data_IF_530446313160
#
_entry.id   IF_530446313160
#
_cell.length_a   1.000
_cell.length_b   1.000
_cell.length_c   1.000
_cell.angle_alpha   90.00
_cell.angle_beta   90.00
_cell.angle_gamma   90.00
#
_symmetry.space_group_name_H-M   'P 1'
#
loop_
_entity.id
_entity.type
_entity.pdbx_description
1 polymer ?
#
# COMPACT_ATOMS: atom_id res chain seq x y z
N UNK A 1 4.06 -20.23 12.89
CA UNK A 1 3.68 -18.95 12.88
C UNK A 1 2.07 -18.52 13.04
N UNK A 2 1.64 -18.22 14.38
CA UNK A 2 0.57 -17.79 14.74
C UNK A 2 0.21 -16.71 14.74
N UNK A 3 -0.34 -15.66 13.51
CA UNK A 3 -0.40 -14.85 13.04
C UNK A 3 -1.32 -13.84 14.41
N UNK A 4 -2.26 -14.62 14.94
CA UNK A 4 -2.55 -13.43 15.81
C UNK A 4 -4.36 -13.21 15.69
N UNK A 5 -4.53 -13.83 14.19
CA UNK A 5 -5.51 -13.42 12.83
C UNK A 5 -6.67 -14.47 12.52
N UNK A 6 -7.41 -14.27 12.64
CA UNK A 6 -8.69 -15.36 11.92
C UNK A 6 -8.84 -14.83 10.36
N UNK A 7 -8.31 -15.93 9.54
CA UNK A 7 -8.09 -15.71 7.79
C UNK A 7 -8.75 -16.78 7.11
N UNK A 8 -9.55 -16.77 6.35
CA UNK A 8 -10.29 -17.60 5.50
C UNK A 8 -11.96 -17.73 5.86
N UNK A 9 -12.21 -18.63 5.05
CA UNK A 9 -13.87 -18.62 4.61
C UNK A 9 -14.23 -19.96 4.91
N UNK A 10 -15.11 -20.36 6.08
CA UNK A 10 -15.32 -21.64 5.81
C UNK A 10 -17.04 -21.74 5.31
N UNK A 11 -17.94 -22.52 3.99
CA UNK A 11 -18.96 -21.87 3.51
C UNK A 11 -19.96 -23.04 3.67
N UNK A 12 -19.77 -24.09 4.21
CA UNK A 12 -20.57 -24.60 4.73
C UNK A 12 -20.91 -25.56 6.07
N UNK A 13 -20.23 -24.76 7.09
CA UNK A 13 -20.84 -24.93 8.17
C UNK A 13 -22.22 -25.40 8.89
N UNK A 14 -22.34 -26.57 9.22
CA UNK A 14 -23.13 -26.96 9.52
C UNK A 14 -23.90 -26.97 11.16
N UNK A 15 -25.15 -25.93 11.38
CA UNK A 15 -25.54 -25.94 12.84
C UNK A 15 -26.43 -27.22 13.13
N UNK A 16 -26.32 -27.73 14.38
CA UNK A 16 -27.18 -29.39 14.35
C UNK A 16 -28.09 -28.79 15.05
N UNK A 17 -28.94 -30.36 15.18
CA UNK A 17 -30.14 -30.19 15.60
C UNK A 17 -30.31 -29.59 17.16
N UNK A 18 -29.29 -29.26 18.15
CA UNK A 18 -29.52 -28.99 19.77
C UNK A 18 -28.60 -27.05 19.38
N UNK A 19 -28.74 -26.74 18.07
CA UNK A 19 -28.15 -25.50 17.91
C UNK A 19 -26.67 -25.29 17.66
N UNK A 20 -25.83 -25.96 18.09
CA UNK A 20 -23.97 -26.33 18.09
C UNK A 20 -23.45 -25.50 16.72
N UNK A 21 -22.94 -25.30 16.65
CA UNK A 21 -21.78 -24.81 15.43
C UNK A 21 -20.10 -25.62 16.06
N UNK A 22 -19.55 -26.33 15.25
CA UNK A 22 -18.01 -26.14 15.30
C UNK A 22 -17.44 -25.16 15.18
N UNK A 23 -15.97 -24.65 16.01
CA UNK A 23 -15.11 -24.06 15.45
C UNK A 23 -14.41 -24.28 14.45
N UNK A 24 -13.77 -23.90 13.30
CA UNK A 24 -12.18 -24.48 12.82
C UNK A 24 -11.47 -24.68 13.61
N UNK A 25 -11.02 -25.48 13.43
CA UNK A 25 -9.31 -26.19 14.52
C UNK A 25 -8.63 -25.36 14.65
N UNK A 26 -7.90 -24.27 13.23
CA UNK A 26 -7.13 -23.94 13.20
C UNK A 26 -7.38 -22.35 13.86
N UNK A 27 -8.53 -22.36 14.48
CA UNK A 27 -8.90 -20.99 15.25
C UNK A 27 -9.19 -21.12 16.37
N UNK A 28 -9.58 -22.52 16.60
CA UNK A 28 -9.39 -22.75 18.50
C UNK A 28 -8.63 -22.01 19.23
N UNK A 29 -7.09 -22.07 18.87
CA UNK A 29 -6.28 -21.75 19.98
C UNK A 29 -6.27 -20.33 19.89
N UNK A 30 -6.98 -19.38 19.06
CA UNK A 30 -6.90 -18.33 19.33
C UNK A 30 -8.28 -17.44 19.63
N UNK A 31 -8.75 -18.17 19.28
CA UNK A 31 -10.14 -17.65 19.77
C UNK A 31 -10.41 -18.06 21.52
N UNK A 32 -9.80 -19.35 22.05
CA UNK A 32 -9.74 -18.95 23.58
C UNK A 32 -11.17 -20.40 23.67
N UNK A 33 -10.82 -20.68 24.91
CA UNK A 33 -12.10 -21.59 25.41
C UNK A 33 -12.97 -20.87 25.83
N UNK A 34 -13.23 -19.81 26.41
CA UNK A 34 -14.03 -18.77 26.39
C UNK A 34 -14.13 -17.06 25.27
N UNK A 35 -14.94 -16.87 24.81
CA UNK A 35 -15.51 -15.67 24.23
C UNK A 35 -16.37 -15.26 24.14
N UNK A 36 -16.91 -14.01 23.63
CA UNK A 36 -18.38 -12.90 23.21
C UNK A 36 -18.82 -13.27 21.96
N UNK A 37 -20.20 -13.64 22.08
CA UNK A 37 -20.68 -13.30 20.62
C UNK A 37 -21.82 -12.33 20.88
N UNK A 38 -21.77 -11.33 19.53
CA UNK A 38 -22.39 -10.26 19.85
C UNK A 38 -22.94 -10.18 18.48
N UNK A 39 -24.39 -10.13 18.31
CA UNK A 39 -25.08 -9.51 17.26
C UNK A 39 -25.05 -8.47 16.58
N UNK A 40 -24.90 -8.18 15.10
CA UNK A 40 -24.55 -7.21 14.76
C UNK A 40 -25.88 -7.11 12.94
N UNK A 41 -25.83 -5.81 12.88
CA UNK A 41 -26.38 -5.85 11.52
C UNK A 41 -25.21 -4.73 10.69
N UNK A 42 -24.85 -5.58 9.51
CA UNK A 42 -24.33 -4.64 8.78
C UNK A 42 -24.77 -4.08 7.53
N UNK A 43 -24.96 -3.45 7.04
CA UNK A 43 -25.41 -2.93 5.74
C UNK A 43 -27.01 -3.60 5.11
N UNK A 44 -28.02 -3.59 6.25
CA UNK A 44 -28.90 -4.64 6.63
C UNK A 44 -28.82 -6.03 6.37
N UNK A 45 -27.82 -6.54 6.48
CA UNK A 45 -27.82 -8.09 6.72
C UNK A 45 -27.10 -8.01 8.21
N UNK A 46 -28.09 -9.19 8.67
CA UNK A 46 -27.51 -9.67 10.15
C UNK A 46 -26.20 -10.70 9.96
N UNK A 47 -25.78 -10.79 11.12
CA UNK A 47 -24.57 -11.71 11.49
C UNK A 47 -24.28 -11.89 13.49
N UNK A 48 -23.68 -12.90 13.31
CA UNK A 48 -23.01 -13.00 14.67
C UNK A 48 -21.65 -13.13 14.39
N UNK A 49 -21.13 -12.08 15.53
CA UNK A 49 -19.27 -11.71 15.50
C UNK A 49 -19.20 -12.40 16.94
N UNK A 50 -18.40 -13.69 16.58
CA UNK A 50 -17.06 -13.99 17.74
C UNK A 50 -16.08 -13.09 17.89
N UNK A 51 -15.81 -12.90 19.47
CA UNK A 51 -14.66 -12.21 19.79
C UNK A 51 -13.83 -12.84 21.03
N UNK A 52 -12.69 -13.30 20.94
CA UNK A 52 -12.02 -13.55 21.73
C UNK A 52 -12.00 -13.00 22.80
N UNK A 53 -11.66 -13.52 24.29
CA UNK A 53 -11.71 -12.02 25.54
C UNK A 53 -10.93 -10.78 25.21
N UNK A 54 -9.52 -10.84 25.14
CA UNK A 54 -8.71 -9.70 24.64
C UNK A 54 -9.49 -8.67 23.65
N UNK A 55 -9.83 -9.04 22.53
CA UNK A 55 -10.69 -8.35 21.41
C UNK A 55 -12.20 -7.82 21.91
N UNK A 56 -12.78 -8.52 22.55
CA UNK A 56 -13.59 -7.84 23.24
C UNK A 56 -13.47 -6.35 24.17
N UNK A 57 -13.22 -7.24 25.31
CA UNK A 57 -12.63 -5.94 26.06
C UNK A 57 -11.81 -4.31 25.72
N UNK A 58 -11.24 -5.05 24.62
CA UNK A 58 -10.27 -3.69 23.47
C UNK A 58 -11.67 -2.60 22.85
N UNK A 59 -12.76 -3.87 22.65
CA UNK A 59 -13.78 -3.20 21.98
C UNK A 59 -14.93 -2.10 23.26
N UNK A 60 -14.74 -2.92 24.16
CA UNK A 60 -15.12 -2.01 26.10
C UNK A 60 -14.64 -0.95 25.79
N UNK A 61 -13.20 -1.14 26.39
CA UNK A 61 -11.96 0.43 26.15
C UNK A 61 -13.14 1.41 24.93
N UNK A 62 -13.00 1.23 23.52
CA UNK A 62 -13.38 1.71 22.60
C UNK A 62 -14.55 2.51 22.55
N UNK A 63 -15.35 1.50 23.47
CA UNK A 63 -17.04 2.51 23.92
C UNK A 63 -16.73 3.29 25.18
N UNK A 64 -15.93 3.47 25.60
CA UNK A 64 -16.00 4.75 26.72
C UNK A 64 -15.57 5.93 25.83
N UNK A 65 -15.21 6.26 25.00
CA UNK A 65 -14.45 7.55 23.78
C UNK A 65 -15.94 8.18 23.65
N UNK A 66 -16.51 9.11 24.08
CA UNK A 66 -17.10 10.43 23.80
C UNK A 66 -18.23 11.15 24.95
N UNK A 67 -18.82 11.71 24.05
CA UNK A 67 -19.65 12.48 25.21
C UNK A 67 -20.63 11.58 25.89
N UNK A 68 -21.10 11.48 27.60
CA UNK A 68 -22.06 10.54 28.71
C UNK A 68 -22.88 9.93 28.16
N UNK A 69 -23.63 11.10 26.98
CA UNK A 69 -24.87 10.03 26.49
C UNK A 69 -24.46 9.28 25.21
N UNK A 70 -23.30 9.85 24.56
CA UNK A 70 -22.98 8.53 23.13
C UNK A 70 -22.49 7.32 24.15
N UNK A 71 -21.74 7.67 24.73
CA UNK A 71 -21.68 6.19 25.65
C UNK A 71 -22.05 5.62 26.17
N UNK A 72 -23.25 5.70 27.03
CA UNK A 72 -24.39 5.37 27.51
C UNK A 72 -25.14 4.40 26.14
N UNK A 73 -25.53 5.21 25.27
CA UNK A 73 -26.07 4.83 24.44
C UNK A 73 -25.36 3.76 23.72
N UNK A 74 -24.41 3.85 23.22
CA UNK A 74 -23.23 2.78 22.66
C UNK A 74 -22.70 1.60 23.37
N UNK A 75 -22.82 1.78 24.85
CA UNK A 75 -23.05 0.52 25.51
C UNK A 75 -23.90 -0.30 25.68
N UNK A 76 -24.97 0.51 25.67
CA UNK A 76 -26.44 -0.25 26.14
C UNK A 76 -26.94 -0.97 24.73
N UNK A 77 -26.26 -0.57 23.35
CA UNK A 77 -26.71 -1.32 22.56
C UNK A 77 -26.08 -2.26 22.33
N UNK A 78 -24.69 -2.30 22.47
CA UNK A 78 -23.62 -3.29 22.57
C UNK A 78 -23.86 -4.50 23.55
N UNK A 79 -23.65 -4.14 25.08
CA UNK A 79 -23.66 -5.47 25.80
C UNK A 79 -25.30 -5.91 25.84
N UNK A 80 -26.68 -4.81 25.22
CA UNK A 80 -27.58 -6.30 24.93
C UNK A 80 -27.77 -7.45 24.14
N UNK A 81 -26.92 -6.42 23.08
CA UNK A 81 -26.40 -7.57 21.77
C UNK A 81 -25.56 -8.39 22.20
N UNK A 82 -24.61 -8.59 23.49
CA UNK A 82 -23.19 -9.56 23.41
C UNK A 82 -23.88 -10.53 24.45
N UNK A 83 -23.25 -12.13 24.23
CA UNK A 83 -23.23 -13.27 25.12
C UNK A 83 -21.97 -13.60 25.85
N UNK A 84 -21.62 -14.29 26.49
CA UNK A 84 -20.70 -15.03 27.12
C UNK A 84 -21.06 -16.50 26.54
N UNK A 85 -19.77 -16.94 26.06
CA UNK A 85 -19.84 -18.34 25.64
C UNK A 85 -18.46 -19.55 25.69
N UNK A 86 -18.74 -20.15 26.01
CA UNK A 86 -17.91 -21.42 26.02
C UNK A 86 -17.78 -22.46 24.72
N UNK A 87 -15.91 -23.13 24.04
CA UNK A 87 -15.77 -24.47 23.67
C UNK A 87 -16.31 -25.65 24.74
N UNK A 88 -16.83 -26.20 24.33
CA UNK A 88 -17.29 -27.92 24.60
C UNK A 88 -15.83 -28.43 23.95
N UNK A 89 -15.32 -29.59 24.78
CA UNK A 89 -13.95 -30.79 24.08
C UNK A 89 -13.83 -30.53 22.94
N UNK A 90 -14.88 -30.78 22.07
CA UNK A 90 -14.60 -31.20 20.91
C UNK A 90 -14.73 -29.96 19.85
N UNK A 91 -14.96 -28.54 20.43
CA UNK A 91 -14.19 -27.24 20.12
C UNK A 91 -15.83 -27.08 19.20
N UNK A 92 -16.84 -26.91 19.97
CA UNK A 92 -18.06 -26.69 19.82
C UNK A 92 -19.33 -25.80 20.37
N UNK A 93 -19.64 -24.93 20.39
CA UNK A 93 -20.57 -23.95 21.38
C UNK A 93 -22.03 -23.78 20.38
N UNK A 94 -23.06 -23.14 21.46
CA UNK A 94 -24.02 -23.10 21.14
C UNK A 94 -25.12 -22.06 21.13
N UNK A 95 -25.45 -21.82 19.60
CA UNK A 95 -26.59 -20.56 19.52
C UNK A 95 -27.49 -20.85 20.33
N UNK A 96 -27.97 -19.94 21.15
CA UNK A 96 -29.34 -19.58 22.04
C UNK A 96 -30.57 -19.52 20.49
N UNK A 97 -31.99 -19.39 21.56
CA UNK A 97 -32.64 -19.31 20.51
C UNK A 97 -32.98 -17.74 19.85
N UNK A 98 -31.94 -16.71 20.74
CA UNK A 98 -32.32 -15.09 20.46
C UNK A 98 -31.42 -14.95 19.98
N UNK A 99 -30.04 -15.74 19.64
CA UNK A 99 -29.12 -14.88 18.67
C UNK A 99 -29.31 -15.65 17.28
N UNK A 100 -30.16 -16.78 16.96
CA UNK A 100 -30.64 -18.03 16.43
C UNK A 100 -31.53 -16.51 15.42
N UNK A 101 -32.50 -16.45 16.23
CA UNK A 101 -33.60 -15.52 15.52
C UNK A 101 -32.85 -14.41 15.36
N UNK A 102 -32.18 -13.16 15.80
CA UNK A 102 -31.73 -12.15 15.14
C UNK A 102 -31.10 -12.42 14.02
N UNK A 103 -29.96 -13.35 13.86
CA UNK A 103 -29.45 -14.09 12.45
C UNK A 103 -30.58 -14.33 11.41
N UNK A 104 -31.49 -15.00 11.63
CA UNK A 104 -32.14 -15.45 10.62
C UNK A 104 -31.93 -17.46 10.80
N UNK A 105 -31.10 -17.99 11.53
CA UNK A 105 -30.65 -19.38 11.70
C UNK A 105 -31.52 -20.34 11.92
N UNK A 106 -31.44 -21.22 11.32
CA UNK A 106 -32.33 -22.51 12.25
C UNK A 106 -31.52 -24.00 12.68
N UNK A 107 -31.92 -24.29 13.54
CA UNK A 107 -31.46 -26.04 13.60
C UNK A 107 -31.54 -26.63 12.12
N UNK A 108 -29.81 -27.41 11.78
CA UNK A 108 -29.78 -27.92 10.89
C UNK A 108 -29.72 -27.42 9.51
N UNK A 109 -29.73 -25.98 9.41
CA UNK A 109 -29.10 -25.04 8.57
C UNK A 109 -27.92 -25.25 8.50
N UNK A 110 -27.34 -24.40 7.25
CA UNK A 110 -25.83 -24.14 6.82
C UNK A 110 -25.33 -22.72 7.03
N UNK A 111 -24.79 -22.40 7.73
CA UNK A 111 -24.29 -21.38 7.82
C UNK A 111 -22.53 -21.17 7.06
N UNK A 112 -22.12 -19.82 6.82
CA UNK A 112 -20.52 -19.45 6.39
C UNK A 112 -19.90 -18.46 8.08
N UNK A 113 -18.97 -19.53 8.41
CA UNK A 113 -17.89 -18.91 8.79
C UNK A 113 -16.57 -18.18 8.72
N UNK A 114 -16.85 -16.52 8.79
CA UNK A 114 -15.51 -15.89 8.09
C UNK A 114 -14.80 -15.18 8.98
N UNK A 115 -13.35 -15.61 8.49
CA UNK A 115 -12.13 -15.27 9.61
C UNK A 115 -12.26 -13.46 9.36
N UNK A 116 -12.31 -12.52 9.88
CA UNK A 116 -12.41 -11.13 10.06
C UNK A 116 -10.99 -10.21 11.24
N UNK A 117 -10.08 -10.38 10.84
CA UNK A 117 -8.73 -10.00 11.33
C UNK A 117 -8.60 -11.06 12.75
N UNK A 118 -9.17 -10.05 13.87
CA UNK A 118 -9.44 -10.19 15.16
C UNK A 118 -10.46 -11.34 15.58
N UNK A 119 -11.55 -11.15 14.86
CA UNK A 119 -13.28 -11.86 14.71
C UNK A 119 -12.98 -13.03 13.83
N UNK A 120 -14.37 -13.51 14.30
CA UNK A 120 -14.66 -14.63 13.46
C UNK A 120 -16.23 -13.89 13.41
N UNK A 121 -16.84 -14.25 12.22
CA UNK A 121 -18.59 -13.41 11.75
C UNK A 121 -18.88 -14.89 11.29
N UNK A 122 -20.24 -15.27 11.34
CA UNK A 122 -21.07 -16.26 11.42
C UNK A 122 -22.57 -15.76 10.45
N UNK A 123 -22.71 -15.86 9.14
CA UNK A 123 -23.59 -15.49 8.20
C UNK A 123 -24.98 -16.58 8.05
N UNK A 124 -25.89 -16.61 8.16
CA UNK A 124 -26.51 -17.69 6.35
C UNK A 124 -26.22 -17.25 5.27
N UNK A 125 -26.49 -17.84 4.28
CA UNK A 125 -25.97 -17.82 2.71
C UNK A 125 -26.48 -16.78 1.98
N UNK A 126 -27.82 -16.49 2.23
CA UNK A 126 -28.44 -14.91 1.98
C UNK A 126 -27.50 -14.08 2.53
N UNK A 127 -27.33 -13.99 3.74
CA UNK A 127 -27.44 -12.44 4.07
C UNK A 127 -25.33 -12.61 3.69
N UNK A 128 -24.74 -13.41 3.98
CA UNK A 128 -23.78 -13.14 2.95
C UNK A 128 -23.29 -13.01 1.55
N UNK A 129 -24.19 -13.46 1.05
CA UNK A 129 -24.27 -13.63 -0.26
C UNK A 129 -24.88 -11.61 -0.69
N UNK A 130 -25.31 -11.39 0.14
CA UNK A 130 -26.40 -9.94 0.05
C UNK A 130 -25.11 -8.77 0.56
N UNK A 131 -24.26 -9.31 1.64
CA UNK A 131 -23.40 -7.98 2.26
C UNK A 131 -22.08 -8.56 1.13
N UNK A 132 -21.51 -9.47 0.42
CA UNK A 132 -20.69 -9.98 -0.75
C UNK A 132 -21.22 -8.74 -2.01
N UNK A 133 -21.98 -9.08 -2.50
CA UNK A 133 -22.62 -8.37 -4.09
C UNK A 133 -22.98 -6.98 -3.52
N UNK A 134 -23.30 -6.51 -2.31
CA UNK A 134 -23.01 -4.88 -1.56
C UNK A 134 -21.72 -4.69 -1.51
N UNK A 135 -20.83 -5.24 -1.65
CA UNK A 135 -19.28 -4.63 -1.17
C UNK A 135 -19.07 -4.65 -3.05
N UNK A 136 -19.21 -5.95 -3.95
CA UNK A 136 -18.99 -5.75 -4.89
C UNK A 136 -19.11 -4.38 -5.94
N UNK A 137 -20.39 -3.90 -5.66
CA UNK A 137 -20.75 -3.20 -6.15
C UNK A 137 -20.62 -1.41 -5.70
N UNK A 138 -20.61 -1.60 -4.34
CA UNK A 138 -20.40 0.01 -3.90
C UNK A 138 -19.15 0.18 -3.45
N UNK A 139 -18.56 -0.76 -3.19
CA UNK A 139 -16.76 -0.75 -2.67
C UNK A 139 -16.00 -0.71 -3.20
N UNK A 140 -15.26 -0.24 -3.82
CA UNK A 140 -13.61 -0.26 -3.93
C UNK A 140 -12.68 -1.28 -3.14
N UNK A 141 -12.26 -1.91 -3.12
CA UNK A 141 -11.26 -2.69 -2.15
C UNK A 141 -9.78 -1.97 -1.86
N UNK A 142 -10.23 -0.93 -1.99
CA UNK A 142 -9.17 0.27 -1.64
C UNK A 142 -10.23 1.48 -0.61
N UNK A 143 -11.05 1.64 -0.59
CA UNK A 143 -11.89 1.82 0.35
C UNK A 143 -12.33 1.06 1.63
N UNK A 144 -12.14 -0.16 1.29
CA UNK A 144 -11.94 -1.09 2.47
C UNK A 144 -10.46 -1.72 3.38
N UNK A 145 -9.39 -0.82 2.74
CA UNK A 145 -7.83 -1.08 2.64
C UNK A 145 -7.64 0.05 3.78
N UNK A 146 -8.19 1.72 3.21
CA UNK A 146 -8.08 2.56 4.04
C UNK A 146 -9.69 3.11 5.44
N UNK A 147 -10.28 2.03 5.26
CA UNK A 147 -11.44 2.61 6.70
C UNK A 147 -10.45 1.56 7.87
N UNK A 148 -9.46 0.58 7.64
CA UNK A 148 -8.46 0.23 8.85
C UNK A 148 -7.61 0.83 9.08
N UNK A 149 -7.45 2.19 8.29
CA UNK A 149 -6.30 2.95 8.37
C UNK A 149 -6.84 4.15 9.52
N UNK A 150 -8.21 4.36 9.77
CA UNK A 150 -9.22 5.36 10.15
C UNK A 150 -8.68 5.12 11.81
N UNK A 151 -8.44 5.76 12.92
CA UNK A 151 -7.83 5.56 14.26
C UNK A 151 -6.89 5.13 14.26
N UNK A 152 -5.42 6.29 14.30
CA UNK A 152 -4.79 6.58 14.87
C UNK A 152 -5.11 7.98 16.14
N UNK A 153 -4.96 8.25 16.59
CA UNK A 153 -5.08 9.41 18.13
C UNK A 153 -3.76 10.15 17.08
N UNK A 154 -4.60 11.65 17.02
CA UNK A 154 -3.57 12.63 16.46
C UNK A 154 -2.78 12.92 17.58
N UNK A 155 -1.40 12.21 17.20
CA UNK A 155 -0.24 12.31 18.29
C UNK A 155 1.22 12.28 17.31
N UNK A 156 1.02 11.30 16.46
CA UNK A 156 2.48 12.03 15.29
C UNK A 156 1.88 12.11 14.24
N UNK A 157 2.17 13.13 13.93
CA UNK A 157 2.78 13.46 12.05
C UNK A 157 3.47 12.33 12.02
N UNK A 158 2.67 12.00 10.33
CA UNK A 158 3.96 11.50 9.58
C UNK A 158 5.33 11.77 9.41
N UNK A 159 6.02 11.00 9.74
CA UNK A 159 7.38 11.36 9.34
C UNK A 159 7.16 12.42 8.14
N UNK A 160 7.00 12.01 7.04
CA UNK A 160 6.84 12.49 5.38
C UNK A 160 6.30 13.59 5.99
N UNK A 161 5.23 14.20 6.25
CA UNK A 161 4.87 15.29 6.38
C UNK A 161 5.24 16.11 7.50
N UNK A 162 5.75 15.83 8.30
CA UNK A 162 6.55 16.65 9.22
C UNK A 162 8.12 17.09 8.81
N UNK A 163 8.40 16.14 7.83
CA UNK A 163 9.44 16.90 6.84
C UNK A 163 8.92 17.45 5.88
N UNK A 164 7.74 17.58 4.95
CA UNK A 164 7.49 18.71 3.90
C UNK A 164 7.25 20.14 4.80
N UNK A 165 7.31 19.96 6.13
CA UNK A 165 6.79 21.24 6.90
C UNK A 165 5.72 21.95 6.49
N UNK A 166 4.34 21.02 6.49
CA UNK A 166 3.22 21.88 5.81
C UNK A 166 3.09 22.67 7.23
N UNK A 167 2.47 24.11 6.60
CA UNK A 167 1.86 25.27 7.13
C UNK A 167 0.90 25.84 6.05
N UNK A 168 -0.12 26.44 6.82
CA UNK A 168 -0.80 27.09 5.76
C UNK A 168 -0.05 28.19 5.15
N UNK A 169 -0.84 28.68 4.27
CA UNK A 169 -0.70 29.99 3.11
C UNK A 169 0.54 29.15 1.75
N UNK A 170 1.60 28.23 2.21
CA UNK A 170 2.24 27.22 1.12
C UNK A 170 1.55 26.59 0.48
N UNK A 171 2.95 26.72 -0.73
CA UNK A 171 1.83 25.46 -1.81
C UNK A 171 3.19 24.47 -1.93
N UNK A 172 2.17 23.62 -2.13
CA UNK A 172 2.98 21.65 -1.59
C UNK A 172 2.56 21.06 -2.63
N UNK A 173 3.43 19.88 -3.20
CA UNK A 173 3.32 19.43 -4.45
C UNK A 173 3.02 17.89 -3.82
N UNK A 174 2.29 17.13 -3.98
CA UNK A 174 2.72 15.80 -4.02
C UNK A 174 2.50 14.91 -5.18
N UNK A 175 3.64 14.68 -5.27
CA UNK A 175 3.95 14.03 -7.09
C UNK A 175 3.90 12.72 -7.18
N UNK A 176 3.86 11.71 -6.21
CA UNK A 176 2.91 10.78 -6.34
C UNK A 176 2.11 10.09 -5.37
N UNK A 177 0.60 11.03 -5.93
CA UNK A 177 -0.27 11.34 -4.77
C UNK A 177 -0.92 9.90 -4.25
N UNK A 178 -1.08 8.96 -5.58
CA UNK A 178 -1.57 7.56 -5.25
C UNK A 178 -2.93 7.49 -4.66
N UNK A 179 -3.03 6.75 -3.56
CA UNK A 179 -4.45 6.85 -2.58
C UNK A 179 -4.67 7.55 -1.55
N UNK A 180 -3.96 8.58 -2.28
CA UNK A 180 -4.51 10.06 -1.40
C UNK A 180 -3.71 10.19 0.43
N UNK A 181 -3.32 9.16 0.34
CA UNK A 181 -2.86 9.29 1.68
C UNK A 181 -1.53 10.41 2.79
N UNK A 182 -0.50 10.69 2.05
CA UNK A 182 0.17 11.46 2.51
C UNK A 182 -0.69 13.24 2.06
N UNK A 183 -1.22 12.50 0.74
CA UNK A 183 -2.17 13.91 0.03
C UNK A 183 -2.91 14.43 1.58
N UNK A 184 -3.95 14.09 1.82
CA UNK A 184 -4.54 14.43 2.50
C UNK A 184 -4.06 15.11 4.14
N UNK A 185 -3.25 14.21 4.80
CA UNK A 185 -2.57 14.52 5.78
C UNK A 185 -1.70 15.93 5.40
N UNK A 186 -1.27 15.96 4.44
CA UNK A 186 -0.52 17.05 3.44
C UNK A 186 -1.74 18.35 3.78
N UNK A 187 -2.80 18.28 3.14
CA UNK A 187 -3.77 19.34 2.83
C UNK A 187 -4.70 19.53 4.30
N UNK A 188 -4.42 18.50 5.19
CA UNK A 188 -5.17 19.24 6.12
C UNK A 188 -4.37 19.69 7.55
N UNK A 189 -3.22 20.18 7.21
CA UNK A 189 -2.38 21.27 8.02
C UNK A 189 -2.27 22.51 7.17
N UNK A 190 -3.45 22.63 5.79
CA UNK A 190 -4.09 24.30 5.80
C UNK A 190 -3.03 24.75 4.31
N UNK A 191 -2.49 24.35 4.07
CA UNK A 191 -1.61 24.22 2.86
C UNK A 191 -1.94 23.99 1.57
N UNK A 192 -2.09 24.98 0.67
CA UNK A 192 -1.95 24.67 -1.21
C UNK A 192 -1.88 23.25 -1.38
N UNK A 193 -2.32 22.00 -1.79
CA UNK A 193 -1.94 21.20 -2.63
C UNK A 193 -2.42 20.74 -3.81
N UNK A 194 -0.96 20.46 -4.48
CA UNK A 194 -0.78 19.92 -5.88
C UNK A 194 -0.89 18.28 -5.61
N UNK A 195 -1.87 17.50 -6.18
CA UNK A 195 -1.40 16.19 -5.53
C UNK A 195 -1.83 15.88 -7.45
N UNK A 196 -0.45 15.03 -7.44
CA UNK A 196 -0.27 14.66 -8.87
C UNK A 196 -0.12 13.30 -8.71
N UNK A 197 -1.02 12.51 -9.82
CA UNK A 197 -0.76 11.04 -10.33
C UNK A 197 -0.81 10.44 -11.62
N UNK A 198 0.23 9.86 -12.08
CA UNK A 198 0.33 9.83 -13.90
C UNK A 198 -1.00 8.42 -13.77
N UNK A 199 -1.49 7.84 -12.65
CA UNK A 199 -2.34 6.21 -12.59
C UNK A 199 -3.81 7.03 -12.49
N UNK A 200 -4.89 6.52 -14.03
CA UNK A 200 -5.79 7.13 -13.73
C UNK A 200 -6.88 6.47 -12.85
N UNK A 201 -6.40 5.41 -12.11
CA UNK A 201 -7.29 4.57 -10.96
C UNK A 201 -7.10 5.74 -9.76
N UNK A 202 -5.67 5.89 -10.08
CA UNK A 202 -5.41 7.08 -8.34
C UNK A 202 -5.82 8.41 -8.72
N UNK A 203 -6.38 8.55 -10.03
CA UNK A 203 -6.84 9.72 -9.95
C UNK A 203 -8.45 9.98 -9.64
N UNK A 204 -8.74 8.50 -9.98
CA UNK A 204 -10.68 8.53 -9.58
C UNK A 204 -10.37 8.03 -7.98
N UNK A 205 -9.82 7.90 -7.30
CA UNK A 205 -9.60 7.58 -5.97
C UNK A 205 -9.32 8.66 -5.04
N UNK A 206 -8.60 9.77 -6.11
CA UNK A 206 -8.02 11.11 -5.57
C UNK A 206 -9.02 11.98 -5.32
N UNK A 207 -9.92 12.02 -6.17
CA UNK A 207 -11.06 12.64 -6.51
C UNK A 207 -12.45 12.20 -5.28
N UNK A 208 -12.37 10.76 -5.34
CA UNK A 208 -13.21 10.40 -4.07
C UNK A 208 -12.53 10.89 -2.47
N UNK A 209 -11.37 11.30 -2.59
CA UNK A 209 -10.69 11.51 -1.41
C UNK A 209 -10.51 12.88 -0.80
N UNK A 210 -10.20 13.33 -1.99
CA UNK A 210 -9.44 14.80 -1.40
C UNK A 210 -10.92 16.16 -2.42
N UNK A 211 -12.30 15.93 -2.77
CA UNK A 211 -12.60 17.20 -3.18
C UNK A 211 -13.48 17.50 -2.29
N UNK A 212 -13.60 16.98 -1.38
CA UNK A 212 -14.24 17.86 0.16
C UNK A 212 -13.03 18.83 0.42
N UNK A 213 -11.75 18.47 -0.15
CA UNK A 213 -10.84 19.94 0.56
C UNK A 213 -10.55 21.30 -0.73
N UNK A 214 -10.98 22.00 -0.39
CA UNK A 214 -11.32 23.51 -0.93
C UNK A 214 -9.41 23.78 -1.23
N UNK A 215 -8.71 23.49 -0.89
CA UNK A 215 -7.38 23.79 -0.58
C UNK A 215 -6.48 22.45 -1.75
N UNK A 216 -6.94 21.62 -1.82
CA UNK A 216 -6.17 20.84 -3.39
C UNK A 216 -6.90 21.21 -4.55
N UNK A 217 -5.28 20.59 -5.69
CA UNK A 217 -5.83 20.46 -6.89
C UNK A 217 -5.65 19.12 -7.36
N UNK A 218 -6.15 18.44 -8.70
CA UNK A 218 -5.77 17.18 -8.31
C UNK A 218 -5.47 17.11 -9.98
N UNK A 219 -4.67 16.49 -10.08
CA UNK A 219 -3.23 16.51 -11.32
C UNK A 219 -3.20 15.19 -12.04
N UNK A 220 -3.75 14.76 -12.77
CA UNK A 220 -3.62 13.98 -14.16
C UNK A 220 -2.39 13.66 -15.22
N UNK A 221 -0.93 13.71 -14.38
CA UNK A 221 0.17 13.68 -15.15
C UNK A 221 1.25 13.27 -14.79
N UNK A 222 2.41 12.64 -14.88
CA UNK A 222 3.88 12.55 -14.14
C UNK A 222 4.19 13.43 -13.59
N UNK A 223 5.11 13.34 -12.45
CA UNK A 223 5.63 14.59 -12.06
C UNK A 223 6.87 15.08 -12.51
N UNK A 224 7.36 13.97 -13.08
CA UNK A 224 8.42 14.63 -14.64
C UNK A 224 7.74 16.09 -14.86
N UNK A 225 6.89 16.56 -15.18
CA UNK A 225 6.34 17.19 -15.67
C UNK A 225 5.86 19.17 -14.56
N UNK A 226 6.85 18.66 -13.93
CA UNK A 226 6.37 19.71 -12.43
C UNK A 226 6.29 21.28 -13.06
N UNK A 227 7.48 21.46 -13.84
CA UNK A 227 7.71 22.97 -14.31
C UNK A 227 6.54 23.67 -15.48
N UNK A 228 6.10 22.27 -16.29
CA UNK A 228 4.28 22.39 -16.72
C UNK A 228 3.25 23.00 -16.04
N UNK A 229 2.97 21.55 -15.00
CA UNK A 229 2.06 21.92 -14.23
C UNK A 229 1.97 23.28 -13.49
N UNK A 230 3.31 23.52 -12.86
CA UNK A 230 3.59 25.02 -12.33
C UNK A 230 3.05 26.01 -13.14
N UNK A 231 3.08 26.15 -14.61
CA UNK A 231 3.18 27.42 -15.55
C UNK A 231 1.73 27.32 -15.92
N UNK A 232 1.23 25.97 -16.13
CA UNK A 232 -0.37 26.07 -16.25
C UNK A 232 -1.23 26.36 -15.51
N UNK A 233 -0.95 26.99 -14.69
CA UNK A 233 -1.28 27.07 -12.52
C UNK A 233 -0.60 28.37 -12.33
N UNK A 234 -0.11 29.24 -12.92
CA UNK A 234 -0.01 30.59 -13.02
C UNK A 234 1.15 30.56 -11.75
N UNK A 235 2.15 29.30 -11.47
CA UNK A 235 2.59 29.17 -9.97
C UNK A 235 4.22 29.70 -10.18
N UNK A 236 4.87 30.34 -9.77
CA UNK A 236 6.09 30.72 -10.02
C UNK A 236 7.08 29.73 -9.48
N UNK A 237 6.32 29.53 -8.37
CA UNK A 237 7.46 28.34 -7.47
C UNK A 237 6.50 27.85 -6.28
N UNK A 238 6.68 26.60 -5.72
CA UNK A 238 6.42 25.79 -4.45
C UNK A 238 7.21 25.72 -3.30
N UNK A 239 6.43 25.40 -2.03
CA UNK A 239 7.33 25.61 -0.83
C UNK A 239 8.26 23.99 -0.74
N UNK A 240 7.70 22.88 -1.21
CA UNK A 240 7.97 21.63 -1.23
C UNK A 240 7.05 20.76 -1.94
N UNK A 241 8.07 19.36 -2.10
CA UNK A 241 7.51 18.72 -3.01
C UNK A 241 7.81 17.06 -2.55
N UNK A 242 6.61 16.14 -2.74
CA UNK A 242 7.21 14.82 -1.49
C UNK A 242 7.04 13.98 -3.11
N UNK A 243 7.80 12.87 -3.60
CA UNK A 243 8.07 12.14 -3.91
C UNK A 243 8.17 10.70 -3.10
N UNK A 244 6.62 9.94 -3.49
CA UNK A 244 6.95 8.31 -2.57
C UNK A 244 7.46 7.42 -4.07
N UNK A 245 8.33 7.06 -4.20
CA UNK A 245 8.79 6.29 -5.28
C UNK A 245 8.23 5.03 -5.69
N UNK A 246 8.18 4.06 -6.78
CA UNK A 246 7.78 2.46 -7.05
C UNK A 246 6.39 2.70 -6.98
N UNK A 247 5.87 1.24 -7.06
CA UNK A 247 4.78 1.15 -7.00
C UNK A 247 3.57 1.10 -6.17
N UNK A 248 2.59 1.44 -6.01
CA UNK A 248 1.12 1.90 -4.69
C UNK A 248 0.59 -0.06 -4.18
N UNK A 249 0.46 0.72 -3.20
CA UNK A 249 -0.30 -0.52 -2.42
C UNK A 249 -1.39 -1.68 -3.52
N UNK A 250 -1.71 -0.22 -4.20
CA UNK A 250 -3.25 -0.92 -5.14
C UNK A 250 -2.90 -1.58 -6.35
N UNK A 251 -1.37 -0.77 -7.09
CA UNK A 251 -1.05 -1.60 -8.03
C UNK A 251 -0.49 -2.82 -8.03
N UNK A 252 0.02 -3.32 -7.00
CA UNK A 252 0.56 -4.71 -6.23
C UNK A 252 -0.46 -5.38 -6.24
N UNK A 253 -1.70 -4.80 -5.19
CA UNK A 253 -2.33 -5.80 -5.09
C UNK A 253 -3.84 -5.99 -6.39
N UNK A 254 -3.67 -5.60 -7.32
CA UNK A 254 -4.39 -5.83 -8.27
C UNK A 254 -3.58 -6.52 -9.28
N UNK A 255 -4.49 -7.62 -9.25
CA UNK A 255 -3.03 -8.90 -10.00
C UNK A 255 -3.36 -8.73 -11.66
N UNK A 256 -4.29 -7.85 -11.97
CA UNK A 256 -4.80 -7.62 -13.05
C UNK A 256 -3.34 -6.56 -13.95
N UNK A 257 -3.34 -5.52 -13.02
CA UNK A 257 -2.03 -5.01 -13.34
C UNK A 257 -0.25 -5.45 -13.81
N UNK A 258 -0.27 -6.50 -13.46
CA UNK A 258 0.51 -7.63 -13.52
C UNK A 258 1.60 -7.15 -12.49
N UNK A 259 2.07 -6.71 -11.50
CA UNK A 259 3.18 -5.87 -11.06
C UNK A 259 3.43 -7.17 -9.70
N UNK A 260 2.57 -8.04 -9.39
CA UNK A 260 3.01 -9.03 -8.21
C UNK A 260 3.58 -9.97 -9.46
N UNK A 261 4.81 -11.05 -8.57
CA UNK A 261 4.67 -12.05 -9.07
C UNK A 261 4.46 -13.41 -8.22
N UNK A 262 3.48 -12.99 -7.45
CA UNK A 262 2.83 -14.03 -6.45
C UNK A 262 1.29 -14.64 -6.85
N UNK A 263 1.32 -13.56 -8.19
CA UNK A 263 -0.44 -13.88 -8.83
C UNK A 263 -0.67 -14.06 -10.43
N UNK A 264 -0.67 -15.25 -10.64
CA UNK A 264 -1.00 -15.38 -12.39
C UNK A 264 -2.12 -14.23 -12.58
N UNK A 265 -1.17 -13.38 -13.74
CA UNK A 265 -1.81 -12.04 -14.23
C UNK A 265 -1.43 -11.76 -15.51
N UNK A 266 -2.07 -10.89 -16.43
CA UNK A 266 -1.84 -10.37 -17.71
C UNK A 266 0.07 -9.28 -17.23
N UNK A 267 0.89 -9.84 -17.89
CA UNK A 267 2.58 -9.51 -18.12
C UNK A 267 2.11 -7.85 -18.50
N UNK A 268 1.47 -6.67 -17.57
CA UNK A 268 1.55 -5.38 -18.00
C UNK A 268 2.32 -4.73 -17.38
N UNK A 269 2.47 -4.11 -16.04
CA UNK A 269 3.00 -3.78 -15.63
C UNK A 269 3.27 -2.18 -15.71
N UNK A 270 2.29 -0.84 -16.42
CA UNK A 270 2.15 -0.08 -17.33
C UNK A 270 1.62 0.99 -15.73
N UNK A 271 2.19 1.93 -15.24
CA UNK A 271 1.69 2.49 -14.27
C UNK A 271 0.33 3.52 -14.78
N UNK A 272 0.91 4.42 -16.29
CA UNK A 272 -0.22 5.01 -16.80
C UNK A 272 -1.18 4.16 -17.21
N UNK A 273 -1.01 2.90 -17.79
CA UNK A 273 -1.99 1.90 -17.93
C UNK A 273 -1.81 2.73 -19.98
N UNK A 274 -0.65 2.99 -20.39
CA UNK A 274 -0.49 3.78 -21.88
C UNK A 274 0.91 3.27 -22.54
N UNK A 275 1.29 3.61 -23.40
CA UNK A 275 2.34 2.85 -23.97
C UNK A 275 2.71 1.29 -23.75
N UNK A 276 3.96 1.26 -24.00
CA UNK A 276 4.86 -0.47 -23.81
C UNK A 276 4.55 -0.88 -22.85
N UNK A 277 3.91 -2.75 -22.58
CA UNK A 277 3.80 -3.21 -21.45
C UNK A 277 4.95 -4.10 -21.17
N UNK A 278 4.73 -4.95 -19.91
CA UNK A 278 6.01 -5.49 -19.84
C UNK A 278 5.89 -7.07 -20.35
N UNK A 279 5.19 -7.28 -21.30
CA UNK A 279 4.80 -7.97 -22.23
C UNK A 279 5.81 -7.76 -22.99
N UNK A 280 5.71 -6.52 -23.84
CA UNK A 280 5.67 -6.38 -25.17
C UNK A 280 7.28 -6.15 -24.96
N UNK A 281 8.03 -5.99 -23.90
CA UNK A 281 9.24 -5.83 -23.39
C UNK A 281 10.02 -7.10 -23.83
N UNK A 282 8.85 -8.08 -22.80
CA UNK A 282 9.51 -9.73 -22.96
C UNK A 282 9.81 -10.38 -24.22
N UNK A 283 8.74 -9.54 -25.28
CA UNK A 283 8.38 -10.83 -26.21
C UNK A 283 9.31 -9.58 -27.59
N UNK A 284 9.48 -8.75 -27.62
CA UNK A 284 9.80 -8.24 -28.72
C UNK A 284 11.58 -7.86 -28.52
N UNK A 285 12.20 -7.07 -27.34
CA UNK A 285 12.88 -6.68 -27.00
C UNK A 285 14.28 -7.91 -27.40
N UNK A 286 15.55 -7.63 -28.19
CA UNK A 286 16.35 -8.40 -28.51
C UNK A 286 17.22 -8.94 -26.98
N UNK A 287 17.72 -10.22 -27.00
CA UNK A 287 18.58 -11.04 -26.18
C UNK A 287 19.39 -10.21 -25.23
N UNK A 288 20.14 -8.81 -26.08
CA UNK A 288 21.43 -8.30 -25.22
C UNK A 288 20.72 -7.36 -24.82
N UNK A 289 19.33 -6.82 -25.34
CA UNK A 289 18.79 -5.15 -24.67
C UNK A 289 18.18 -5.81 -23.67
N UNK A 290 17.78 -7.08 -22.99
CA UNK A 290 17.18 -8.07 -22.24
C UNK A 290 17.99 -8.16 -21.08
N UNK A 291 19.13 -9.03 -21.56
CA UNK A 291 20.28 -9.15 -20.55
C UNK A 291 20.82 -7.28 -19.88
N UNK A 292 20.92 -6.58 -20.43
CA UNK A 292 20.88 -5.08 -20.19
C UNK A 292 20.23 -4.54 -19.01
N UNK A 293 18.79 -4.58 -19.19
CA UNK A 293 18.42 -4.17 -18.45
C UNK A 293 18.03 -5.18 -16.98
N UNK A 294 17.64 -6.42 -16.83
CA UNK A 294 18.06 -6.92 -16.29
C UNK A 294 19.39 -6.97 -15.48
N UNK A 295 20.44 -6.83 -16.00
CA UNK A 295 21.26 -6.34 -14.95
C UNK A 295 21.34 -4.62 -14.66
N UNK A 296 20.94 -3.97 -15.17
CA UNK A 296 21.24 -2.59 -15.10
C UNK A 296 20.12 -1.94 -13.67
N UNK A 297 19.27 -2.56 -14.12
CA UNK A 297 17.85 -2.18 -13.23
C UNK A 297 17.33 -2.89 -12.03
N UNK A 298 17.70 -4.28 -12.39
CA UNK A 298 17.80 -5.32 -11.44
C UNK A 298 18.99 -6.08 -11.09
N UNK A 299 19.98 -5.20 -10.66
CA UNK A 299 21.28 -6.29 -10.07
C UNK A 299 21.16 -7.82 -10.65
N UNK A 300 20.42 -8.64 -11.94
CA UNK A 300 20.60 -9.53 -11.89
C UNK A 300 21.68 -10.62 -12.25
N UNK A 301 22.27 -11.26 -11.31
CA UNK A 301 23.43 -12.02 -11.50
C UNK A 301 23.27 -12.80 -12.36
N UNK A 302 22.17 -13.13 -12.94
CA UNK A 302 21.99 -14.15 -13.94
C UNK A 302 20.86 -13.94 -15.37
N UNK A 303 21.50 -12.53 -15.48
CA UNK A 303 20.37 -11.64 -16.75
C UNK A 303 20.70 -12.06 -17.81
N UNK A 304 21.72 -12.45 -18.65
CA UNK A 304 21.93 -13.09 -19.57
C UNK A 304 21.45 -14.93 -20.00
N UNK A 305 21.52 -15.41 -18.90
CA UNK A 305 20.66 -16.43 -18.84
C UNK A 305 19.00 -16.57 -18.80
N UNK A 306 18.88 -15.40 -17.79
CA UNK A 306 17.54 -15.48 -18.16
C UNK A 306 16.77 -14.60 -19.34
N UNK A 307 17.57 -13.69 -20.24
CA UNK A 307 17.31 -13.23 -21.07
C UNK A 307 17.21 -14.01 -22.27
N UNK A 308 18.61 -15.04 -22.79
CA UNK A 308 18.41 -16.03 -23.61
C UNK A 308 17.02 -17.47 -23.69
N UNK A 309 16.96 -17.31 -22.38
CA UNK A 309 15.90 -18.38 -21.81
C UNK A 309 14.45 -17.59 -21.78
N UNK A 310 14.19 -16.19 -22.21
CA UNK A 310 12.83 -15.92 -22.41
C UNK A 310 12.82 -15.72 -23.72
N UNK A 311 13.83 -15.37 -24.59
CA UNK A 311 14.41 -15.41 -25.91
C UNK A 311 13.87 -16.44 -26.93
N UNK A 312 14.32 -17.91 -26.10
CA UNK A 312 14.02 -19.36 -26.34
C UNK A 312 12.32 -19.51 -26.31
N UNK A 313 11.93 -19.19 -25.56
CA UNK A 313 10.39 -19.56 -24.41
C UNK A 313 9.63 -18.81 -25.38
N UNK A 314 9.77 -17.43 -25.99
CA UNK A 314 8.72 -17.08 -26.51
C UNK A 314 8.60 -17.32 -28.08
N UNK A 315 9.77 -17.98 -28.65
CA UNK A 315 9.79 -18.81 -29.95
C UNK A 315 8.72 -19.52 -30.14
N UNK A 316 8.48 -20.17 -29.15
CA UNK A 316 7.56 -21.14 -28.79
C UNK A 316 5.69 -20.83 -28.88
N UNK A 317 5.93 -19.68 -27.96
CA UNK A 317 4.83 -19.14 -27.42
C UNK A 317 4.98 -17.91 -26.56
N UNK A 318 3.86 -16.84 -27.50
CA UNK A 318 4.55 -15.35 -26.77
C UNK A 318 4.43 -15.64 -25.30
N UNK A 319 5.19 -14.71 -24.24
CA UNK A 319 4.74 -14.85 -22.54
C UNK A 319 4.01 -13.34 -22.17
N UNK A 320 2.89 -14.40 -22.13
CA UNK A 320 1.98 -13.24 -21.83
C UNK A 320 1.05 -12.89 -20.36
N UNK A 321 1.43 -13.51 -19.44
CA UNK A 321 1.24 -13.66 -17.80
C UNK A 321 2.48 -13.72 -17.02
N UNK A 322 2.17 -13.52 -15.98
CA UNK A 322 3.50 -13.31 -14.93
C UNK A 322 3.66 -14.33 -14.74
N UNK A 323 3.21 -15.65 -14.34
CA UNK A 323 3.83 -16.88 -13.67
C UNK A 323 4.85 -17.28 -15.26
N UNK A 324 4.18 -17.60 -16.49
CA UNK A 324 4.79 -17.97 -17.39
C UNK A 324 6.10 -17.28 -17.61
N UNK A 325 6.71 -16.37 -16.73
CA UNK A 325 7.48 -15.33 -16.95
C UNK A 325 8.45 -15.64 -15.75
N UNK A 326 7.76 -15.95 -14.59
CA UNK A 326 8.46 -16.17 -13.38
C UNK A 326 8.70 -17.26 -13.29
N UNK A 327 8.07 -18.64 -14.56
CA UNK A 327 8.93 -20.21 -14.33
C UNK A 327 10.08 -20.01 -15.59
N UNK A 328 10.40 -19.14 -16.19
CA UNK A 328 11.04 -19.13 -17.10
C UNK A 328 12.56 -18.39 -16.68
N UNK A 329 11.98 -17.61 -15.01
CA UNK A 329 13.58 -16.92 -14.56
C UNK A 329 13.54 -18.09 -13.27
N UNK A 330 12.76 -19.07 -12.93
CA UNK A 330 13.18 -19.94 -12.06
C UNK A 330 14.24 -20.94 -12.54
N UNK A 331 13.54 -21.81 -13.59
CA UNK A 331 14.22 -22.34 -14.61
C UNK A 331 15.93 -21.91 -15.24
N UNK A 332 15.96 -20.12 -15.15
CA UNK A 332 17.19 -19.91 -15.49
C UNK A 332 18.66 -19.57 -14.18
N UNK A 333 18.08 -19.95 -13.03
CA UNK A 333 18.24 -20.17 -11.44
C UNK A 333 19.15 -20.60 -10.82
N UNK A 334 20.46 -21.26 -10.74
CA UNK A 334 20.71 -22.08 -9.83
C UNK A 334 19.77 -22.80 -8.26
N UNK A 335 19.15 -23.44 -7.64
CA UNK A 335 18.55 -23.69 -6.68
C UNK A 335 19.12 -22.81 -5.57
N UNK A 336 20.34 -22.74 -5.58
CA UNK A 336 20.92 -22.19 -3.92
C UNK A 336 20.36 -20.56 -4.25
N UNK A 337 20.49 -20.10 -5.53
CA UNK A 337 20.56 -18.77 -5.42
C UNK A 337 18.87 -18.33 -5.66
N UNK A 338 18.11 -19.16 -5.08
CA UNK A 338 16.90 -19.10 -5.03
C UNK A 338 15.90 -19.00 -3.25
N UNK A 339 17.44 -19.30 -2.41
CA UNK A 339 17.53 -19.34 -1.13
C UNK A 339 17.23 -17.92 -0.54
N UNK A 340 17.79 -16.48 -1.11
CA UNK A 340 18.10 -15.34 -0.89
C UNK A 340 16.63 -14.44 -1.19
N UNK A 341 15.21 -15.20 -0.98
CA UNK A 341 14.17 -15.02 -1.72
C UNK A 341 13.19 -14.51 -3.19
N UNK A 342 12.44 -14.33 -3.40
CA UNK A 342 11.52 -14.83 -4.29
C UNK A 342 12.89 -14.84 -5.88
N UNK A 343 12.92 -15.44 -6.79
CA UNK A 343 13.90 -15.41 -8.05
C UNK A 343 13.82 -14.48 -8.74
N UNK A 344 12.25 -14.44 -8.93
CA UNK A 344 11.71 -13.28 -9.94
C UNK A 344 11.86 -11.67 -9.72
N UNK A 345 12.26 -11.10 -8.09
CA UNK A 345 11.75 -10.25 -7.83
C UNK A 345 12.97 -9.11 -9.08
N UNK A 346 13.68 -9.31 -8.64
CA UNK A 346 15.08 -8.54 -9.51
C UNK A 346 14.81 -8.18 -10.95
N UNK A 347 14.32 -9.34 -11.35
CA UNK A 347 13.59 -9.47 -12.95
C UNK A 347 12.49 -8.52 -13.05
N UNK A 348 11.87 -8.39 -12.25
CA UNK A 348 10.30 -7.70 -12.44
C UNK A 348 10.43 -6.48 -12.02
N UNK A 349 11.41 -5.93 -10.79
CA UNK A 349 11.66 -4.76 -10.55
C UNK A 349 12.63 -4.14 -12.21
N UNK A 350 13.75 -5.14 -12.84
CA UNK A 350 14.09 -4.48 -14.08
C UNK A 350 12.83 -4.11 -14.79
N UNK A 351 12.32 -5.13 -15.18
CA UNK A 351 11.24 -4.74 -16.42
C UNK A 351 10.22 -3.76 -16.35
N UNK A 352 9.87 -3.71 -14.88
CA UNK A 352 9.01 -2.28 -14.35
C UNK A 352 9.80 -1.41 -14.32
N UNK A 353 11.15 -1.09 -13.64
CA UNK A 353 11.45 -0.04 -14.53
C UNK A 353 11.81 0.63 -15.54
N UNK A 354 12.24 -0.34 -16.92
CA UNK A 354 11.96 -0.12 -18.25
C UNK A 354 10.76 0.08 -18.90
N UNK A 355 9.64 -0.62 -18.38
CA UNK A 355 8.30 -0.26 -18.76
C UNK A 355 7.72 1.05 -18.26
N UNK A 356 8.31 1.61 -17.14
CA UNK A 356 7.72 3.26 -16.65
C UNK A 356 8.82 4.10 -17.08
N UNK A 357 10.24 4.03 -17.17
CA UNK A 357 10.97 4.70 -17.61
C UNK A 357 11.26 5.39 -16.28
N UNK A 358 11.36 4.69 -15.22
CA UNK A 358 11.20 4.70 -13.79
C UNK A 358 12.54 5.94 -13.49
N UNK A 359 13.34 5.70 -13.67
CA UNK A 359 14.91 6.19 -13.31
C UNK A 359 14.95 7.45 -14.26
N UNK A 360 14.70 7.68 -15.48
CA UNK A 360 15.11 8.78 -16.97
C UNK A 360 14.10 10.00 -16.25
N UNK A 361 12.54 9.01 -15.55
CA UNK A 361 11.53 9.87 -15.07
C UNK A 361 11.81 10.89 -13.54
N UNK A 362 12.45 10.07 -13.09
CA UNK A 362 13.66 10.31 -11.64
C UNK A 362 14.38 11.37 -12.09
N UNK A 363 15.14 11.01 -12.84
CA UNK A 363 16.54 11.97 -13.43
C UNK A 363 15.83 13.64 -13.39
N UNK A 364 14.93 13.46 -14.47
CA UNK A 364 14.35 14.51 -14.60
C UNK A 364 13.30 15.71 -13.81
N UNK A 365 12.79 15.03 -13.03
CA UNK A 365 12.13 15.11 -11.45
C UNK A 365 12.65 15.73 -10.99
N UNK A 366 13.99 15.06 -10.27
CA UNK A 366 14.94 16.01 -9.81
C UNK A 366 15.34 16.97 -9.61
N UNK A 367 16.08 17.93 -11.19
CA UNK A 367 16.41 18.84 -11.85
C UNK A 367 15.44 19.85 -11.71
N UNK A 368 14.05 19.34 -12.40
CA UNK A 368 12.81 20.16 -12.02
C UNK A 368 12.35 20.53 -11.12
N UNK A 369 12.09 19.43 -9.92
CA UNK A 369 11.76 20.27 -8.80
C UNK A 369 12.24 20.95 -8.05
N UNK A 370 14.04 20.60 -8.32
CA UNK A 370 14.68 21.41 -7.49
C UNK A 370 14.71 22.91 -7.93
N UNK A 371 14.66 23.11 -9.40
CA UNK A 371 14.29 24.31 -10.12
C UNK A 371 13.24 25.00 -9.39
N UNK A 372 12.25 24.53 -9.21
CA UNK A 372 10.58 25.25 -8.85
C UNK A 372 10.75 25.25 -7.46
N UNK A 373 11.82 24.77 -6.23
CA UNK A 373 11.54 25.07 -4.96
C UNK A 373 12.17 26.52 -4.55
N UNK A 374 11.50 27.56 -4.05
CA UNK A 374 11.28 28.12 -3.16
C UNK A 374 12.48 28.04 -2.60
N UNK A 375 13.23 29.08 -1.97
CA UNK A 375 13.92 29.34 -0.84
C UNK A 375 13.74 28.73 0.78
N UNK A 376 14.49 28.15 0.95
CA UNK A 376 13.45 27.58 2.38
C UNK A 376 12.59 25.93 2.15
N UNK A 377 12.62 26.17 0.44
CA UNK A 377 11.68 24.97 0.12
C UNK A 377 12.18 23.61 0.40
N UNK A 378 11.53 22.16 1.01
CA UNK A 378 12.04 20.95 0.83
C UNK A 378 11.61 20.17 -0.30
N UNK A 379 12.78 19.08 -0.42
CA UNK A 379 12.31 17.94 -1.60
C UNK A 379 12.43 16.88 -0.83
N UNK A 380 11.30 16.48 -0.38
CA UNK A 380 11.19 14.82 0.59
C UNK A 380 10.58 13.71 -0.40
N UNK A 381 11.88 12.70 -0.57
CA UNK A 381 12.01 11.98 -1.26
C UNK A 381 12.03 10.10 -0.40
N UNK A 382 10.64 9.58 -0.54
CA UNK A 382 10.89 8.22 -0.08
C UNK A 382 11.41 6.84 -1.41
N UNK A 383 12.79 6.53 -1.29
CA UNK A 383 12.89 5.50 -2.46
C UNK A 383 13.02 3.60 -1.66
N UNK A 384 12.47 3.19 -2.39
CA UNK A 384 12.44 1.45 -2.42
C UNK A 384 13.99 0.61 -3.04
N UNK A 385 14.71 0.90 -3.46
CA UNK A 385 15.27 0.42 -3.96
C UNK A 385 16.72 1.10 -4.15
N UNK A 386 17.86 0.60 -4.38
CA UNK A 386 19.48 0.92 -4.23
C UNK A 386 19.69 1.81 -5.38
N UNK A 387 18.81 1.60 -6.90
CA UNK A 387 19.45 2.77 -7.72
C UNK A 387 18.95 3.92 -8.12
N UNK A 388 17.41 4.06 -7.36
CA UNK A 388 16.86 5.68 -7.02
C UNK A 388 17.72 6.21 -5.56
N UNK A 389 17.67 5.62 -4.41
CA UNK A 389 18.39 5.65 -3.26
C UNK A 389 19.79 6.35 -3.68
N UNK A 390 20.95 6.25 -4.79
CA UNK A 390 22.10 6.23 -5.22
C UNK A 390 21.99 7.87 -6.14
N UNK A 391 20.65 7.87 -6.26
CA UNK A 391 20.58 8.57 -7.87
C UNK A 391 20.25 10.25 -6.96
N UNK A 392 19.16 10.04 -6.05
CA UNK A 392 18.50 10.83 -4.73
C UNK A 392 19.67 11.35 -3.79
N UNK A 393 20.41 10.42 -3.47
CA UNK A 393 21.66 10.84 -2.59
C UNK A 393 22.58 11.29 -3.45
N UNK A 394 22.74 11.19 -4.48
CA UNK A 394 24.38 11.97 -5.58
C UNK A 394 23.07 13.20 -5.77
N UNK A 395 22.54 13.35 -6.22
CA UNK A 395 21.77 14.62 -6.79
C UNK A 395 22.10 15.52 -5.41
N UNK A 396 21.78 15.00 -4.24
CA UNK A 396 21.54 15.92 -3.32
C UNK A 396 22.85 16.28 -2.32
N UNK A 397 23.92 15.38 -2.91
CA UNK A 397 25.10 15.58 -2.29
C UNK A 397 26.13 16.77 -3.32
N UNK A 398 25.72 16.48 -4.81
CA UNK A 398 25.68 17.70 -5.16
C UNK A 398 25.45 18.75 -5.38
N UNK A 399 24.22 18.96 -4.77
CA UNK A 399 23.37 20.52 -4.34
C UNK A 399 24.14 21.17 -3.45
N UNK A 400 24.08 20.24 -2.27
CA UNK A 400 25.53 20.45 -1.39
C UNK A 400 26.18 20.73 -1.73
N UNK A 401 27.43 20.38 -2.26
CA UNK A 401 28.93 20.86 -2.29
C UNK A 401 28.93 22.19 -2.79
N UNK A 402 29.89 22.61 -1.83
CA UNK A 402 30.59 24.00 -1.44
C UNK A 402 31.75 24.07 -2.80
N UNK A 403 32.97 24.98 -2.40
CA UNK A 403 34.04 24.90 -2.96
C UNK A 403 34.25 23.71 -3.67
N UNK A 404 34.49 23.49 -5.03
CA UNK A 404 35.32 22.68 -5.81
C UNK A 404 36.56 22.36 -6.20
N UNK A 405 37.25 23.50 -5.92
CA UNK A 405 38.77 23.85 -6.02
C UNK A 405 39.53 22.76 -5.59
N UNK A 406 40.63 22.64 -5.99
CA UNK A 406 42.11 21.64 -5.02
C UNK A 406 41.98 22.34 -3.68
N UNK A 407 41.87 21.33 -3.15
CA UNK A 407 42.41 21.66 -1.52
C UNK A 407 44.16 22.56 -1.60
N UNK A 408 44.75 22.69 -2.17
CA UNK A 408 45.56 23.49 -2.56
C UNK A 408 45.71 24.85 -3.25
N UNK A 409 44.68 24.77 -3.23
CA UNK A 409 44.39 26.37 -4.00
C UNK A 409 44.29 27.20 -2.13
N UNK A 410 45.09 28.50 -2.34
CA UNK A 410 44.97 29.77 -0.90
C UNK A 410 43.63 30.18 -1.36
N UNK A 411 43.23 30.68 -2.65
CA UNK A 411 41.86 31.15 -2.35
C UNK A 411 40.82 30.05 -3.14
N UNK A 412 39.64 30.21 -3.07
CA UNK A 412 38.35 29.85 -4.00
C UNK A 412 38.49 30.56 -5.32
N UNK A 413 38.30 30.08 -6.43
CA UNK A 413 38.61 30.42 -7.77
C UNK A 413 37.32 29.96 -8.44
N UNK A 414 36.44 29.17 -8.14
CA UNK A 414 35.37 28.29 -8.29
C UNK A 414 33.94 28.77 -8.47
N UNK A 415 33.85 29.91 -7.28
CA UNK A 415 32.67 31.12 -6.95
C UNK A 415 31.64 29.80 -6.64
N UNK A 416 31.71 28.27 -6.67
CA UNK A 416 30.64 27.31 -6.27
C UNK A 416 30.31 27.20 -4.97
N UNK A 417 29.08 27.99 -4.19
CA UNK A 417 28.16 27.63 -3.22
C UNK A 417 27.37 26.65 -3.27
N UNK A 418 27.27 26.30 -1.71
CA UNK A 418 26.04 25.07 -1.70
C UNK A 418 24.66 25.80 -1.86
N UNK A 419 23.74 24.97 -2.71
CA UNK A 419 22.77 25.08 -2.84
C UNK A 419 21.39 25.23 -2.37
N UNK A 420 21.93 24.39 -1.27
CA UNK A 420 21.12 23.67 -0.03
C UNK A 420 21.50 22.48 0.87
N UNK A 421 21.03 22.30 1.79
CA UNK A 421 21.75 21.08 2.95
C UNK A 421 20.77 19.67 2.10
N UNK A 422 21.56 18.73 2.11
CA UNK A 422 20.93 17.15 2.11
C UNK A 422 20.60 17.14 3.96
N UNK A 423 19.66 16.88 4.24
CA UNK A 423 19.23 16.13 5.98
C UNK A 423 19.88 14.75 6.14
N UNK A 424 19.82 14.50 7.11
CA UNK A 424 19.63 12.84 7.68
C UNK A 424 18.89 12.21 7.34
N UNK A 425 19.52 10.99 6.49
CA UNK A 425 18.33 9.83 5.95
C UNK A 425 17.76 9.55 7.26
N UNK A 426 16.47 9.07 6.99
CA UNK A 426 15.17 8.23 7.56
C UNK A 426 15.12 6.93 7.58
N UNK A 427 15.36 6.04 8.31
CA UNK A 427 14.74 4.68 7.90
C UNK A 427 13.29 4.45 8.64
N UNK A 428 12.30 3.67 8.02
CA UNK A 428 11.27 3.18 8.84
C UNK A 428 11.46 2.83 10.26
N UNK A 429 10.74 3.31 11.29
CA UNK A 429 11.02 2.65 12.44
C UNK A 429 10.47 0.97 12.60
N UNK A 430 10.58 0.91 13.35
CA UNK A 430 10.44 -1.13 14.01
C UNK A 430 8.70 -0.65 14.24
N UNK A 431 8.19 0.16 14.53
CA UNK A 431 6.51 0.05 14.68
C UNK A 431 6.22 0.09 12.83
N UNK A 432 6.42 0.83 12.34
CA UNK A 432 6.19 1.04 11.29
C UNK A 432 6.25 -0.11 10.29
N UNK A 433 7.91 -0.93 10.58
CA UNK A 433 8.17 -2.06 9.99
C UNK A 433 6.72 -2.90 10.35
N UNK A 434 6.29 -3.17 11.33
CA UNK A 434 5.50 -4.28 12.23
C UNK A 434 3.99 -3.89 11.49
N UNK A 435 3.68 -2.52 11.19
CA UNK A 435 2.15 -2.50 10.45
C UNK A 435 2.46 -2.78 9.31
N UNK A 436 3.48 -2.16 8.33
CA UNK A 436 3.89 -2.35 6.81
C UNK A 436 5.62 -3.08 6.62
N UNK A 437 4.67 -3.96 6.34
CA UNK A 437 6.49 -4.74 6.54
C UNK A 437 7.20 -4.38 4.86
N UNK A 438 6.11 -4.11 3.43
CA UNK A 438 6.29 -3.21 2.41
C UNK A 438 7.46 -2.13 2.58
N UNK A 439 7.80 -1.68 3.79
CA UNK A 439 8.23 -0.34 4.09
C UNK A 439 9.98 -0.73 4.15
N UNK A 440 9.98 -2.09 4.28
CA UNK A 440 11.29 -2.71 4.73
C UNK A 440 12.54 -2.02 4.48
N UNK A 441 12.44 -1.75 3.03
CA UNK A 441 13.58 -1.00 2.27
C UNK A 441 13.55 0.23 2.30
N UNK A 442 12.69 1.16 2.47
CA UNK A 442 12.26 2.37 2.45
C UNK A 442 13.45 3.20 3.21
N UNK A 443 13.29 4.32 2.07
CA UNK A 443 14.77 5.44 3.01
C UNK A 443 13.78 6.33 2.52
N UNK A 444 13.88 8.02 3.50
CA UNK A 444 13.37 9.12 3.55
C UNK A 444 14.31 10.25 3.15
N UNK A 445 14.33 11.27 2.44
CA UNK A 445 15.73 11.76 1.71
C UNK A 445 14.85 13.06 2.07
N UNK A 446 16.08 14.10 2.80
CA UNK A 446 15.23 15.60 2.24
C UNK A 446 16.21 16.23 2.32
N UNK A 447 15.81 16.89 0.85
CA UNK A 447 17.03 18.12 0.77
C UNK A 447 16.12 19.57 1.11
N UNK A 448 16.52 20.71 1.71
CA UNK A 448 16.18 21.84 1.78
C UNK A 448 17.15 22.79 1.23
N UNK A 449 16.49 23.65 0.21
CA UNK A 449 17.07 24.86 -0.40
C UNK A 449 17.55 26.39 0.19
N UNK A 450 18.58 26.88 -0.20
CA UNK A 450 18.99 27.98 0.61
C UNK A 450 18.48 29.08 -0.67
#
# INVERSE_FOLDING_TARGET
>A
MNLGIFVGTYMDQKLDSKGRLSVPAKWRERLGTEFFMVCMNLRGSTCIKLYPQDEFMHCVEALDDGTANEVYEKNKIFFSNAEECTLDAQGRFTLNARLKDYAGMENGSTVIMQGHKRTIEIWTNEGFNTMFNGLRTDTNFLDLMDAGKKAKPASEEPETVAAMQATPGKWLVDGTAGGGGHARAIAESGCHLLAVDQDPDAIAVLHRRLDDLPNVTIVHDNFANIKNILIDRGLSGIDGMLLDLGVSSFQLDTAERGFSFHQDAPLDMRMSKTGRSAADVVNTYDEAALADILYRYGEEKFSRRIAANIVKARQEKPIETTFQLVDIIKASMPQRAMRDGHPARRSFQAIRIEVNGELDVLQQALHDAFDCLNPGGRLVIITFHSLEDRMVKNAFAQWSKGCTCPKEFPVCVCGNKPKGKALKSVAPSAAELEENPRARSARLRVFEKY
#
